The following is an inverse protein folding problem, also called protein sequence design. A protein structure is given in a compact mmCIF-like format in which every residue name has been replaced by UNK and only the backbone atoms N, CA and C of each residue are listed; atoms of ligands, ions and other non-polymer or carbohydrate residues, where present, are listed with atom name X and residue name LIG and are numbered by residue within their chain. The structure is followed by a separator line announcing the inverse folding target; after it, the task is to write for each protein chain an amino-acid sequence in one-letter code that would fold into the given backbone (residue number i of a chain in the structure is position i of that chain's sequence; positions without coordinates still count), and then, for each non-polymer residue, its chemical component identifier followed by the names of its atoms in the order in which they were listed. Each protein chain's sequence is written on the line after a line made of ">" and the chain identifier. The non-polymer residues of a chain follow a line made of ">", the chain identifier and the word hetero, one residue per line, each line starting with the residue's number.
data_IF_643843261539
#
_entry.id   IF_643843261539
#
_cell.length_a   1.000
_cell.length_b   1.000
_cell.length_c   1.000
_cell.angle_alpha   90.00
_cell.angle_beta   90.00
_cell.angle_gamma   90.00
#
_symmetry.space_group_name_H-M   'P 1'
#
loop_
_entity.id
_entity.type
_entity.pdbx_description
1 polymer ?
#
# COMPACT_ATOMS: atom_id res chain seq x y z
N UNK A 1 6.73 25.30 11.54
CA UNK A 1 6.77 23.54 11.47
C UNK A 1 6.68 23.20 10.47
N UNK A 2 6.17 23.54 9.20
CA UNK A 2 6.33 23.73 7.72
C UNK A 2 7.89 23.39 6.74
N UNK A 3 8.19 24.69 7.58
CA UNK A 3 9.86 24.68 6.15
C UNK A 3 10.59 23.58 6.58
N UNK A 4 11.02 22.37 7.80
CA UNK A 4 11.61 21.40 7.85
C UNK A 4 11.14 20.22 6.89
N UNK A 5 10.01 20.04 6.87
CA UNK A 5 9.35 19.39 5.90
C UNK A 5 9.81 19.21 4.47
N UNK A 6 9.50 20.40 3.83
CA UNK A 6 9.92 21.12 2.80
C UNK A 6 11.52 20.96 2.25
N UNK A 7 12.30 21.47 3.69
CA UNK A 7 13.59 20.98 3.47
C UNK A 7 14.08 19.97 3.37
N UNK A 8 13.22 18.95 3.98
CA UNK A 8 13.70 17.21 3.68
C UNK A 8 13.19 17.25 2.92
N UNK A 9 11.76 17.52 1.93
CA UNK A 9 11.42 16.51 0.46
C UNK A 9 12.72 17.35 -0.25
N UNK A 10 12.94 18.76 -0.15
CA UNK A 10 14.19 18.77 -1.12
C UNK A 10 15.32 18.86 -1.40
N UNK A 11 15.71 18.33 -0.09
CA UNK A 11 16.84 17.56 0.51
C UNK A 11 17.27 16.37 -0.27
N UNK A 12 16.45 15.69 0.08
CA UNK A 12 16.17 14.01 -0.66
C UNK A 12 16.17 14.09 -1.85
N UNK A 13 15.22 15.12 -3.14
CA UNK A 13 15.86 15.47 -4.40
C UNK A 13 17.09 15.71 -4.52
N UNK A 14 17.31 16.70 -3.98
CA UNK A 14 18.37 17.18 -4.52
C UNK A 14 19.72 16.48 -4.24
N UNK A 15 19.69 15.41 -3.47
CA UNK A 15 20.65 14.20 -3.22
C UNK A 15 20.72 13.38 -4.30
N UNK A 16 19.45 12.81 -4.66
CA UNK A 16 19.20 11.96 -5.37
C UNK A 16 19.50 12.44 -7.30
N UNK A 17 19.27 13.17 -7.31
CA UNK A 17 20.01 14.10 -8.87
C UNK A 17 21.09 14.55 -8.39
N UNK A 18 22.31 14.75 -7.73
CA UNK A 18 23.10 14.88 -7.71
C UNK A 18 24.08 12.93 -7.30
N UNK A 19 23.66 12.38 -7.12
CA UNK A 19 23.78 10.86 -7.09
C UNK A 19 23.84 10.47 -8.63
N UNK A 20 22.71 10.32 -9.18
CA UNK A 20 22.20 10.43 -10.48
C UNK A 20 23.21 11.01 -11.57
N UNK A 21 24.01 12.17 -11.48
CA UNK A 21 25.19 12.52 -11.80
C UNK A 21 26.01 12.08 -12.41
N UNK A 22 26.78 11.66 -10.72
CA UNK A 22 28.02 11.02 -10.43
C UNK A 22 27.92 9.44 -10.75
N UNK A 23 26.65 9.03 -11.19
CA UNK A 23 26.88 8.26 -11.77
C UNK A 23 26.87 7.74 -13.18
N UNK A 24 26.42 8.81 -13.75
CA UNK A 24 26.33 9.19 -15.81
C UNK A 24 28.00 9.30 -15.37
N UNK A 25 28.52 10.62 -15.09
CA UNK A 25 30.30 10.93 -14.58
C UNK A 25 31.05 9.28 -14.91
N UNK A 26 30.64 8.46 -13.94
CA UNK A 26 31.14 7.02 -14.05
C UNK A 26 30.87 6.35 -15.04
N UNK A 27 30.14 6.85 -16.38
CA UNK A 27 29.29 5.17 -16.95
C UNK A 27 29.23 4.69 -17.02
N UNK A 28 27.79 4.83 -15.26
CA UNK A 28 27.16 4.01 -15.35
C UNK A 28 25.59 4.69 -15.29
N UNK A 29 24.44 3.65 -16.27
CA UNK A 29 23.28 4.25 -16.24
C UNK A 29 22.44 4.16 -14.90
N UNK A 30 22.26 5.60 -14.51
CA UNK A 30 21.39 5.45 -13.25
C UNK A 30 19.61 4.43 -13.53
N UNK A 31 19.42 4.67 -15.06
CA UNK A 31 18.27 4.24 -14.97
C UNK A 31 17.82 2.88 -15.12
N UNK A 32 19.48 2.07 -15.53
CA UNK A 32 19.16 0.42 -15.21
C UNK A 32 18.79 0.11 -14.05
N UNK A 33 19.31 0.87 -12.52
CA UNK A 33 18.98 0.43 -11.32
C UNK A 33 17.05 0.76 -11.12
N UNK A 34 16.69 1.95 -11.95
CA UNK A 34 15.24 2.40 -12.00
C UNK A 34 14.42 1.72 -12.52
N UNK A 35 14.58 1.20 -13.69
CA UNK A 35 13.68 0.39 -14.48
C UNK A 35 13.94 -1.04 -13.67
N UNK A 36 14.33 -1.97 -12.52
CA UNK A 36 13.53 -2.94 -11.83
C UNK A 36 12.00 -3.01 -11.49
N UNK A 37 11.29 -3.74 -12.33
CA UNK A 37 9.88 -2.87 -11.62
C UNK A 37 9.92 -3.96 -9.87
N UNK A 38 9.61 -3.62 -9.25
CA UNK A 38 9.83 -3.61 -7.76
C UNK A 38 8.47 -4.73 -8.04
N UNK A 39 7.84 -5.40 -8.31
CA UNK A 39 6.61 -5.79 -8.33
C UNK A 39 5.95 -5.95 -7.19
N UNK A 40 6.97 -6.30 -5.91
CA UNK A 40 6.58 -6.52 -4.27
C UNK A 40 5.78 -4.97 -3.76
N UNK A 41 5.86 -3.51 -4.92
CA UNK A 41 5.31 -2.21 -4.34
C UNK A 41 3.69 -2.40 -4.07
N UNK A 42 3.23 -3.58 -4.78
CA UNK A 42 2.01 -2.94 -5.22
C UNK A 42 1.70 -4.91 -4.39
N UNK A 43 2.54 -5.02 -3.94
CA UNK A 43 1.49 -6.74 -3.23
C UNK A 43 1.86 -5.82 -1.61
N UNK A 44 2.95 -5.54 -1.34
CA UNK A 44 2.90 -4.80 0.13
C UNK A 44 1.60 -3.96 0.48
N UNK A 45 1.08 -3.36 -0.57
CA UNK A 45 -0.20 -2.00 -0.42
C UNK A 45 -1.14 -3.27 -0.29
N UNK A 46 -1.74 -4.15 -1.11
CA UNK A 46 -2.43 -5.28 -1.49
C UNK A 46 -3.24 -6.23 -0.18
N UNK A 47 -2.01 -6.28 0.56
CA UNK A 47 -1.97 -7.59 1.30
C UNK A 47 -2.39 -6.58 2.85
N UNK A 48 -1.67 -5.47 2.71
CA UNK A 48 -1.95 -4.31 4.23
C UNK A 48 -3.13 -4.05 3.91
N UNK A 49 -4.18 -3.66 2.89
CA UNK A 49 -5.22 -3.79 2.66
C UNK A 49 -6.30 -4.23 3.15
N UNK A 50 -5.98 -5.87 2.46
CA UNK A 50 -6.77 -6.98 2.49
C UNK A 50 -6.70 -7.30 4.09
N UNK A 51 -6.02 -6.96 4.57
CA UNK A 51 -5.76 -7.40 6.44
C UNK A 51 -6.16 -6.45 7.31
N UNK A 52 -6.08 -4.87 6.61
CA UNK A 52 -6.69 -4.08 7.43
C UNK A 52 -8.60 -4.32 7.20
N UNK A 53 -8.85 -4.54 6.18
CA UNK A 53 -9.89 -4.82 5.54
C UNK A 53 -11.31 -6.30 6.26
N UNK A 54 -10.48 -7.15 6.42
CA UNK A 54 -10.59 -8.16 7.31
C UNK A 54 -10.79 -7.90 8.68
N UNK A 55 -9.76 -7.40 9.26
CA UNK A 55 -9.19 -6.71 10.30
C UNK A 55 -11.09 -6.02 10.91
N UNK A 56 -11.36 -5.34 10.23
CA UNK A 56 -12.61 -4.34 10.57
C UNK A 56 -13.82 -5.06 10.08
N UNK A 57 -13.95 -6.31 9.00
CA UNK A 57 -14.65 -7.45 9.02
C UNK A 57 -14.95 -8.21 10.37
N UNK A 58 -13.94 -8.40 10.79
CA UNK A 58 -13.56 -9.12 12.50
C UNK A 58 -14.61 -8.75 13.53
N UNK A 59 -14.06 -7.57 13.38
CA UNK A 59 -14.34 -6.40 14.50
C UNK A 59 -15.97 -6.40 14.54
N UNK A 60 -16.32 -6.73 13.34
CA UNK A 60 -18.08 -6.41 13.10
C UNK A 60 -18.59 -7.29 13.65
N UNK A 61 -18.21 -8.37 13.10
CA UNK A 61 -18.54 -9.72 13.46
C UNK A 61 -18.65 -10.04 15.16
N UNK A 62 -17.49 -9.91 15.50
CA UNK A 62 -16.96 -9.79 17.17
C UNK A 62 -18.31 -8.75 18.14
N UNK A 63 -18.46 -7.59 17.35
CA UNK A 63 -19.35 -6.78 17.77
C UNK A 63 -20.92 -7.15 18.01
N UNK A 64 -21.02 -7.95 16.71
CA UNK A 64 -22.49 -8.08 16.71
C UNK A 64 -22.59 -9.79 17.57
N UNK A 65 -22.08 -10.44 17.16
CA UNK A 65 -21.89 -11.88 18.10
C UNK A 65 -21.67 -11.94 19.06
N UNK A 66 -20.33 -11.57 19.34
CA UNK A 66 -19.63 -12.37 20.56
C UNK A 66 -20.02 -11.07 22.19
N UNK A 67 -20.26 -9.60 21.92
CA UNK A 67 -20.26 -8.96 22.84
C UNK A 67 -21.56 -8.22 22.85
N UNK A 68 -22.75 -8.91 22.48
CA UNK A 68 -24.35 -7.67 22.47
C UNK A 68 -24.33 -6.54 23.76
N UNK A 69 -23.99 -7.15 24.84
CA UNK A 69 -24.13 -6.62 26.44
C UNK A 69 -22.63 -5.83 26.87
N UNK A 70 -22.00 -5.50 26.11
CA UNK A 70 -20.75 -5.02 26.74
C UNK A 70 -20.60 -3.60 26.09
N UNK A 71 -21.21 -2.92 25.23
CA UNK A 71 -21.12 -2.09 24.26
C UNK A 71 -21.22 -0.77 24.88
N UNK A 72 -22.57 -0.69 25.80
CA UNK A 72 -23.10 0.62 26.73
C UNK A 72 -21.78 1.35 26.99
N UNK A 73 -20.45 0.95 27.21
CA UNK A 73 -19.61 1.98 27.73
C UNK A 73 -17.97 2.23 26.72
N UNK A 74 -18.34 1.98 25.16
CA UNK A 74 -17.80 2.85 24.21
C UNK A 74 -18.16 3.34 23.34
N UNK A 75 -19.77 3.26 23.11
CA UNK A 75 -20.25 3.89 22.12
C UNK A 75 -20.55 3.71 21.11
N UNK A 76 -21.84 3.98 20.59
CA UNK A 76 -22.52 3.56 18.83
C UNK A 76 -23.28 2.39 18.98
N UNK A 77 -24.43 2.49 19.94
CA UNK A 77 -25.61 1.60 19.84
C UNK A 77 -26.83 1.95 18.71
N UNK A 78 -26.10 3.15 18.10
CA UNK A 78 -26.92 3.49 17.00
C UNK A 78 -26.53 3.52 15.44
N UNK A 79 -27.45 2.69 14.59
CA UNK A 79 -27.82 2.73 13.13
C UNK A 79 -26.37 2.79 12.37
N UNK A 80 -25.13 2.73 12.73
CA UNK A 80 -24.44 3.00 11.66
C UNK A 80 -23.66 1.99 11.32
N UNK A 81 -23.19 1.52 9.93
CA UNK A 81 -23.03 0.19 9.91
C UNK A 81 -21.25 0.21 9.08
N UNK A 82 -20.96 1.43 9.81
CA UNK A 82 -19.90 2.37 9.28
C UNK A 82 -18.25 1.02 9.00
N UNK A 83 -18.22 0.31 10.19
CA UNK A 83 -16.93 -0.77 10.34
C UNK A 83 -16.92 -1.77 9.11
N UNK A 84 -18.25 -1.87 8.63
CA UNK A 84 -18.97 -2.93 7.59
C UNK A 84 -18.43 -2.42 5.92
N UNK A 85 -18.65 -0.75 5.78
CA UNK A 85 -18.35 -0.13 4.83
C UNK A 85 -16.93 -0.08 4.52
N UNK A 86 -15.89 0.41 5.65
CA UNK A 86 -14.76 0.36 5.48
C UNK A 86 -13.95 -0.94 4.97
N UNK A 87 -14.87 -2.00 6.08
CA UNK A 87 -13.77 -2.95 5.41
C UNK A 87 -14.31 -3.85 4.10
N UNK A 88 -14.93 -3.64 3.35
CA UNK A 88 -15.55 -3.73 2.12
C UNK A 88 -15.02 -2.79 0.93
N UNK A 89 -14.61 -1.31 1.38
CA UNK A 89 -13.56 -0.86 0.50
C UNK A 89 -12.19 -1.14 0.93
N UNK A 90 -11.53 -1.30 2.07
CA UNK A 90 -10.23 -1.98 2.27
C UNK A 90 -10.29 -3.52 1.59
N UNK A 91 -10.89 -4.39 1.44
CA UNK A 91 -10.96 -5.40 0.77
C UNK A 91 -10.87 -5.38 -0.69
N UNK A 92 -11.75 -5.04 -1.11
CA UNK A 92 -11.98 -4.32 -2.57
C UNK A 92 -10.88 -3.86 -3.27
N UNK A 93 -10.16 -2.74 -2.74
CA UNK A 93 -8.93 -2.21 -2.63
C UNK A 93 -7.73 -3.06 -2.21
N UNK A 94 -7.68 -4.05 -1.86
CA UNK A 94 -7.06 -4.69 -1.86
C UNK A 94 -6.75 -6.19 -2.65
N UNK A 95 -7.71 -6.13 -2.88
CA UNK A 95 -8.35 -7.46 -4.05
C UNK A 95 -7.32 -6.52 -5.46
N UNK A 96 -8.06 -5.42 -5.30
CA UNK A 96 -7.89 -4.73 -6.81
C UNK A 96 -6.28 -4.53 -7.25
N UNK A 97 -5.05 -4.32 -5.96
CA UNK A 97 -4.27 -3.77 -5.80
C UNK A 97 -3.54 -5.53 -6.11
N UNK A 98 -4.24 -6.53 -5.69
CA UNK A 98 -3.40 -7.72 -5.63
C UNK A 98 -3.49 -8.67 -7.13
N UNK A 99 -4.93 -7.87 -7.23
CA UNK A 99 -4.83 -8.83 -8.71
C UNK A 99 -3.89 -7.46 -10.07
N UNK A 100 -4.02 -6.70 -9.51
CA UNK A 100 -2.89 -5.40 -10.52
C UNK A 100 -1.17 -6.13 -10.18
N UNK A 101 -1.10 -6.84 -9.04
CA UNK A 101 0.61 -7.16 -8.80
C UNK A 101 0.27 -8.67 -9.63
N UNK A 102 -0.86 -9.62 -10.02
CA UNK A 102 -0.67 -10.53 -10.49
C UNK A 102 -0.73 -10.87 -11.95
N UNK A 103 -1.08 -9.49 -12.39
CA UNK A 103 -1.31 -9.27 -13.75
C UNK A 103 0.59 -8.84 -14.22
N UNK A 104 1.09 -7.90 -13.74
CA UNK A 104 2.24 -7.33 -13.72
C UNK A 104 3.70 -8.46 -13.63
N UNK A 105 3.01 -9.70 -12.59
CA UNK A 105 4.11 -10.52 -12.64
C UNK A 105 3.61 -11.37 -13.50
N UNK A 106 2.64 -11.86 -14.10
CA UNK A 106 2.35 -12.65 -15.57
C UNK A 106 3.25 -12.19 -16.55
N UNK A 107 2.75 -11.18 -16.81
CA UNK A 107 3.88 -10.06 -18.08
C UNK A 107 5.03 -10.47 -18.05
N UNK A 108 5.73 -10.34 -16.62
CA UNK A 108 7.03 -10.17 -16.29
C UNK A 108 7.80 -11.59 -16.67
N UNK A 109 6.82 -12.43 -15.98
CA UNK A 109 7.09 -13.73 -16.08
C UNK A 109 7.15 -14.93 -17.81
N UNK A 110 6.22 -14.14 -18.13
CA UNK A 110 6.24 -14.81 -19.92
C UNK A 110 7.20 -13.54 -20.85
N UNK A 111 7.45 -12.41 -20.76
CA UNK A 111 8.62 -11.25 -21.04
C UNK A 111 10.59 -12.22 -20.59
N UNK A 112 10.74 -12.79 -19.71
CA UNK A 112 11.51 -13.19 -18.95
C UNK A 112 12.55 -13.45 -19.80
N UNK A 113 12.20 -14.06 -20.70
CA UNK A 113 13.10 -14.59 -22.03
C UNK A 113 13.23 -14.05 -23.23
N UNK A 114 12.67 -12.93 -23.41
CA UNK A 114 12.70 -12.13 -24.51
C UNK A 114 13.36 -10.93 -24.23
N UNK A 115 14.34 -10.79 -22.93
CA UNK A 115 15.07 -9.46 -22.17
C UNK A 115 16.38 -10.00 -22.31
#
# INVERSE_FOLDING_TARGET
>A
MFAGGFAMIFGIYYLRTRQNLAMIEKGMNPKEFANRPAPYKNLKWALLLIGAGVGLFLAYLLDNYALPAQIDKFGHRGDENVPIYFSLIAIGGGLGLFGSYKIEKQWWDENKDKV
#
